data_IF_668053021595
#
_entry.id   IF_668053021595
#
_cell.length_a   1.000
_cell.length_b   1.000
_cell.length_c   1.000
_cell.angle_alpha   90.00
_cell.angle_beta   90.00
_cell.angle_gamma   90.00
#
_symmetry.space_group_name_H-M   'P 1'
#
loop_
_entity.id
_entity.type
_entity.pdbx_description
1 polymer ?
#
# COMPACT_ATOMS: atom_id res chain seq x y z
N UNK A 1 -12.34 -24.27 -45.70
CA UNK A 1 -13.20 -25.92 -45.62
C UNK A 1 -13.08 -25.82 -44.21
N UNK A 2 -13.87 -26.56 -43.26
CA UNK A 2 -13.77 -27.06 -42.05
C UNK A 2 -13.16 -28.31 -41.96
N UNK A 3 -12.40 -29.11 -41.64
CA UNK A 3 -12.24 -30.19 -40.79
C UNK A 3 -11.42 -30.23 -39.81
N UNK A 4 -10.92 -31.10 -39.02
CA UNK A 4 -11.45 -32.31 -38.50
C UNK A 4 -11.27 -32.42 -37.09
N UNK A 5 -12.40 -32.61 -36.46
CA UNK A 5 -12.53 -33.16 -34.72
C UNK A 5 -12.81 -34.51 -34.50
N UNK A 6 -12.35 -35.18 -33.31
CA UNK A 6 -12.68 -36.40 -32.76
C UNK A 6 -11.19 -37.30 -32.63
N UNK A 7 -11.26 -38.13 -32.16
CA UNK A 7 -11.28 -38.50 -31.00
C UNK A 7 -9.98 -39.29 -30.32
N UNK A 8 -9.75 -39.09 -28.64
CA UNK A 8 -10.33 -40.27 -27.74
C UNK A 8 -10.24 -39.89 -26.28
N UNK A 9 -11.12 -40.04 -25.80
CA UNK A 9 -11.21 -40.43 -24.15
C UNK A 9 -10.59 -41.70 -23.96
N UNK A 10 -9.58 -42.00 -22.69
CA UNK A 10 -9.57 -42.70 -22.18
C UNK A 10 -10.90 -42.60 -20.42
N UNK A 11 -11.89 -43.87 -20.40
CA UNK A 11 -12.65 -43.74 -19.64
C UNK A 11 -11.56 -44.76 -18.58
N UNK A 12 -12.00 -44.18 -17.43
CA UNK A 12 -12.12 -45.04 -15.88
C UNK A 12 -11.51 -46.74 -16.06
N UNK A 13 -10.49 -47.27 -15.42
CA UNK A 13 -11.16 -48.15 -13.72
C UNK A 13 -9.93 -48.20 -13.15
N UNK A 14 -9.97 -48.08 -11.65
CA UNK A 14 -9.37 -48.63 -10.81
C UNK A 14 -9.72 -48.21 -9.12
N UNK A 15 -10.87 -49.06 -8.38
CA UNK A 15 -11.38 -48.66 -7.32
C UNK A 15 -10.22 -49.53 -6.34
N UNK A 16 -9.79 -49.19 -5.19
CA UNK A 16 -10.23 -50.02 -4.31
C UNK A 16 -8.60 -49.55 -3.10
N UNK A 17 -9.12 -49.06 -1.78
CA UNK A 17 -8.49 -48.79 -0.76
C UNK A 17 -7.09 -49.74 -0.09
N UNK A 18 -6.72 -48.20 0.54
CA UNK A 18 -6.16 -48.46 1.37
C UNK A 18 -6.17 -47.66 2.47
N UNK A 19 -6.92 -47.27 3.37
CA UNK A 19 -6.81 -46.83 4.35
C UNK A 19 -6.18 -46.93 5.53
N UNK A 20 -4.85 -45.81 4.80
CA UNK A 20 -3.80 -46.07 6.00
C UNK A 20 -3.99 -45.03 7.16
N UNK A 21 -4.78 -45.24 8.48
CA UNK A 21 -4.77 -44.24 9.65
C UNK A 21 -3.79 -43.51 10.06
N UNK A 22 -3.14 -42.52 9.81
CA UNK A 22 -2.74 -41.22 9.94
C UNK A 22 -3.77 -40.50 11.35
N UNK A 23 -3.57 -41.31 12.88
CA UNK A 23 -4.08 -40.68 14.09
C UNK A 23 -3.07 -39.24 13.80
N UNK A 24 -3.84 -38.65 13.32
CA UNK A 24 -3.58 -36.93 13.51
C UNK A 24 -4.14 -36.39 15.03
N UNK A 25 -2.92 -36.52 16.12
CA UNK A 25 -3.25 -36.03 17.46
C UNK A 25 -4.21 -34.75 17.27
N UNK A 26 -5.73 -34.86 17.56
CA UNK A 26 -5.98 -33.70 17.92
C UNK A 26 -5.69 -32.54 18.98
N UNK A 27 -4.99 -31.59 18.12
CA UNK A 27 -4.58 -30.62 18.98
C UNK A 27 -5.80 -30.02 18.94
N UNK A 28 -6.55 -28.92 20.49
CA UNK A 28 -7.58 -28.72 21.08
C UNK A 28 -7.87 -27.50 19.96
N UNK A 29 -8.94 -27.36 19.36
CA UNK A 29 -10.03 -26.34 18.49
C UNK A 29 -9.03 -25.14 19.38
N UNK A 30 -8.53 -24.43 18.40
CA UNK A 30 -8.66 -23.08 19.00
C UNK A 30 -9.95 -22.19 18.68
N UNK A 31 -10.34 -21.54 19.90
CA UNK A 31 -11.67 -20.76 19.94
C UNK A 31 -11.78 -20.10 18.88
N UNK A 32 -12.59 -20.00 17.81
CA UNK A 32 -12.99 -19.62 16.64
C UNK A 32 -12.89 -17.98 17.03
N UNK A 33 -11.99 -16.72 16.54
CA UNK A 33 -12.08 -15.52 17.04
C UNK A 33 -12.95 -15.29 15.88
N UNK A 34 -14.01 -14.51 16.83
CA UNK A 34 -15.20 -13.90 16.19
C UNK A 34 -14.50 -12.94 15.32
N UNK A 35 -15.16 -12.66 14.02
CA UNK A 35 -14.43 -12.24 12.61
C UNK A 35 -14.34 -10.44 13.34
N UNK A 36 -12.74 -9.81 13.06
CA UNK A 36 -12.33 -8.70 13.65
C UNK A 36 -13.69 -7.59 13.32
N UNK A 37 -14.09 -6.32 13.52
CA UNK A 37 -14.86 -5.85 13.19
C UNK A 37 -14.12 -4.86 11.89
N UNK A 38 -14.76 -4.33 11.16
CA UNK A 38 -14.15 -3.73 9.99
C UNK A 38 -13.70 -1.94 10.55
N UNK A 39 -12.12 -1.68 9.94
CA UNK A 39 -11.92 -0.88 11.10
C UNK A 39 -11.75 0.44 10.33
N UNK A 40 -12.38 1.44 10.53
CA UNK A 40 -12.76 2.63 9.77
C UNK A 40 -11.74 3.77 10.25
N UNK A 41 -11.30 4.46 9.38
CA UNK A 41 -10.25 5.55 9.42
C UNK A 41 -11.07 6.88 10.07
N UNK A 42 -9.92 7.53 10.33
CA UNK A 42 -10.94 8.80 10.84
C UNK A 42 -11.00 10.38 10.12
N UNK A 43 -11.80 11.00 9.90
CA UNK A 43 -12.20 10.87 11.82
C UNK A 43 -13.68 10.05 11.59
N UNK A 44 -13.62 9.03 10.25
CA UNK A 44 -15.38 8.66 10.70
C UNK A 44 -15.70 7.54 11.94
N UNK A 45 -14.08 6.79 12.04
CA UNK A 45 -14.02 6.14 13.41
C UNK A 45 -14.56 6.55 14.73
N UNK A 46 -14.84 7.78 15.16
CA UNK A 46 -14.76 8.91 16.37
C UNK A 46 -16.36 9.23 16.11
N UNK A 47 -17.04 8.30 15.61
CA UNK A 47 -19.03 8.52 15.39
C UNK A 47 -19.10 6.81 16.16
N UNK A 48 -19.49 7.24 17.41
CA UNK A 48 -20.01 6.12 18.23
C UNK A 48 -20.98 5.25 17.47
N UNK A 49 -22.39 5.88 17.13
CA UNK A 49 -23.02 5.33 16.35
C UNK A 49 -23.32 4.72 15.07
N UNK A 50 -22.12 4.35 14.86
CA UNK A 50 -22.17 3.63 13.08
C UNK A 50 -22.50 2.34 13.69
N UNK A 51 -23.41 1.99 13.08
CA UNK A 51 -23.27 0.53 12.47
C UNK A 51 -22.67 -0.66 11.84
N UNK A 52 -21.99 -2.05 12.37
CA UNK A 52 -20.96 -2.63 12.15
C UNK A 52 -21.25 -2.63 10.13
N UNK A 53 -22.59 -2.89 9.39
CA UNK A 53 -22.93 -2.82 8.18
C UNK A 53 -22.22 -1.25 7.74
N UNK A 54 -22.71 -0.08 8.40
CA UNK A 54 -21.91 1.05 8.38
C UNK A 54 -20.73 0.70 8.08
N UNK A 55 -20.18 0.58 8.87
CA UNK A 55 -18.37 0.44 9.16
C UNK A 55 -18.17 -0.07 7.63
N UNK A 56 -18.76 -1.31 7.76
CA UNK A 56 -18.38 -2.15 6.03
C UNK A 56 -18.12 -1.28 4.87
N UNK A 57 -19.29 -0.66 4.87
CA UNK A 57 -19.67 0.10 3.45
C UNK A 57 -18.96 1.20 3.28
N UNK A 58 -18.31 1.95 4.72
CA UNK A 58 -17.24 2.93 4.74
C UNK A 58 -16.04 2.49 4.24
N UNK A 59 -15.65 1.41 5.17
CA UNK A 59 -14.28 0.48 4.74
C UNK A 59 -14.34 0.06 3.14
N UNK A 60 -15.23 0.16 2.32
CA UNK A 60 -15.23 -0.72 1.07
C UNK A 60 -15.06 0.94 0.53
N UNK A 61 -15.58 1.71 0.43
CA UNK A 61 -15.54 3.32 -0.08
C UNK A 61 -14.22 3.74 0.19
N UNK A 62 -13.80 3.53 1.24
CA UNK A 62 -12.02 3.69 1.62
C UNK A 62 -11.37 2.96 0.90
N UNK A 63 -11.64 1.60 0.06
CA UNK A 63 -10.67 1.11 -0.46
C UNK A 63 -10.71 1.38 -1.52
N UNK A 64 -12.08 1.80 -2.06
CA UNK A 64 -12.29 2.10 -3.58
C UNK A 64 -11.28 3.48 -4.00
N UNK A 65 -11.24 4.67 -3.33
CA UNK A 65 -11.11 5.71 -3.34
C UNK A 65 -10.16 5.28 -3.08
N UNK A 66 -9.23 4.71 -2.13
CA UNK A 66 -8.07 4.59 -1.77
C UNK A 66 -7.14 3.86 -3.11
N UNK A 67 -7.46 3.07 -3.89
CA UNK A 67 -7.29 2.40 -5.43
C UNK A 67 -7.34 3.59 -6.63
N UNK A 68 -8.12 4.48 -6.83
CA UNK A 68 -8.48 5.74 -7.18
C UNK A 68 -7.47 6.81 -7.13
N UNK A 69 -7.45 6.82 -5.92
CA UNK A 69 -5.90 7.88 -5.79
C UNK A 69 -4.77 7.34 -5.99
N UNK A 70 -4.38 5.85 -5.89
CA UNK A 70 -3.09 5.84 -6.24
C UNK A 70 -2.89 6.15 -7.82
N UNK A 71 -3.94 5.26 -8.59
CA UNK A 71 -3.97 5.30 -9.89
C UNK A 71 -3.48 6.75 -10.56
N UNK A 72 -4.34 8.27 -10.18
CA UNK A 72 -4.33 9.79 -9.87
C UNK A 72 -2.98 9.95 -9.65
N UNK A 73 -2.28 8.97 -8.18
CA UNK A 73 -0.75 9.51 -8.30
C UNK A 73 -0.06 9.51 -9.26
N UNK A 74 -0.23 8.66 -9.43
CA UNK A 74 0.98 7.78 -10.79
C UNK A 74 0.46 8.78 -12.12
N UNK A 75 -0.79 8.93 -12.35
CA UNK A 75 -0.96 10.26 -13.89
C UNK A 75 0.33 11.50 -13.24
N UNK A 76 -0.41 11.84 -12.28
CA UNK A 76 0.61 13.20 -11.65
C UNK A 76 2.16 13.16 -11.51
N UNK A 77 2.13 11.81 -11.42
CA UNK A 77 3.72 12.10 -11.13
C UNK A 77 3.97 12.23 -12.65
N UNK A 78 3.80 11.31 -13.78
CA UNK A 78 4.18 11.46 -15.15
C UNK A 78 4.16 12.22 -15.63
N UNK A 79 2.99 13.44 -15.47
CA UNK A 79 2.52 14.49 -15.76
C UNK A 79 3.96 15.52 -15.38
N UNK A 80 4.27 15.47 -13.89
CA UNK A 80 5.26 16.46 -13.52
C UNK A 80 6.40 15.78 -14.37
N UNK A 81 6.66 15.14 -14.73
CA UNK A 81 7.84 14.37 -15.54
C UNK A 81 8.60 15.07 -16.76
N UNK A 82 6.85 14.49 -17.39
CA UNK A 82 7.00 15.52 -18.66
C UNK A 82 7.09 16.92 -18.68
N UNK A 83 6.13 17.60 -17.67
CA UNK A 83 6.81 18.77 -17.40
C UNK A 83 7.98 19.23 -17.58
N UNK A 84 8.41 18.80 -16.81
CA UNK A 84 9.90 18.95 -16.08
C UNK A 84 11.02 18.89 -17.59
N UNK A 85 10.79 17.67 -18.20
CA UNK A 85 11.52 17.46 -19.36
C UNK A 85 11.43 18.21 -20.41
N UNK A 86 10.04 19.01 -20.51
CA UNK A 86 9.52 19.87 -21.64
C UNK A 86 10.46 21.07 -21.34
N UNK A 87 10.37 21.80 -19.68
CA UNK A 87 11.24 22.91 -19.30
C UNK A 87 12.64 22.61 -19.58
N UNK A 88 13.24 21.93 -19.07
CA UNK A 88 14.27 21.48 -19.15
C UNK A 88 14.71 21.29 -20.80
N UNK A 89 14.05 21.33 -21.89
CA UNK A 89 14.45 21.00 -23.29
C UNK A 89 14.62 22.90 -23.82
N UNK A 90 14.05 23.75 -22.95
CA UNK A 90 13.65 24.93 -23.48
C UNK A 90 15.19 25.96 -22.67
N UNK A 91 15.55 25.41 -21.65
CA UNK A 91 16.44 26.07 -20.75
C UNK A 91 17.96 25.58 -21.48
N UNK A 92 18.57 27.12 -21.72
CA UNK A 92 20.08 27.21 -21.99
C UNK A 92 20.92 26.01 -20.96
N UNK A 93 22.50 25.87 -21.21
CA UNK A 93 23.21 24.98 -20.96
C UNK A 93 23.32 25.56 -19.96
N UNK A 94 23.52 27.20 -19.14
CA UNK A 94 24.44 28.37 -17.98
C UNK A 94 22.65 27.73 -17.63
N UNK A 95 22.11 27.72 -18.00
CA UNK A 95 20.47 28.10 -17.08
C UNK A 95 20.00 26.69 -16.37
N UNK A 96 20.79 25.62 -17.22
CA UNK A 96 20.53 24.47 -16.78
C UNK A 96 21.51 24.18 -15.10
N UNK A 97 22.81 24.90 -15.64
CA UNK A 97 23.90 24.60 -14.42
C UNK A 97 23.19 25.05 -13.12
N UNK A 98 22.43 26.49 -13.28
CA UNK A 98 22.18 27.05 -12.30
C UNK A 98 21.04 26.44 -11.58
N UNK A 99 19.73 25.57 -12.19
CA UNK A 99 19.39 24.83 -11.91
C UNK A 99 19.51 23.85 -10.58
N UNK A 100 20.79 23.53 -11.18
CA UNK A 100 21.43 22.17 -10.75
C UNK A 100 21.81 22.62 -9.41
N UNK A 101 22.54 23.96 -8.75
CA UNK A 101 23.21 24.57 -8.07
C UNK A 101 22.05 24.89 -7.52
N UNK A 102 20.88 25.44 -7.88
CA UNK A 102 19.88 25.52 -6.41
C UNK A 102 18.76 24.35 -5.90
N UNK A 103 19.22 23.09 -6.63
CA UNK A 103 18.72 22.21 -6.15
C UNK A 103 19.32 21.26 -5.20
N UNK A 104 20.79 21.78 -5.35
CA UNK A 104 22.04 21.43 -4.64
C UNK A 104 21.79 21.75 -3.33
N UNK A 105 21.69 23.16 -3.45
CA UNK A 105 21.44 24.05 -2.23
C UNK A 105 19.87 24.02 -1.12
N UNK A 106 19.16 23.60 -1.82
CA UNK A 106 17.79 23.35 -1.38
C UNK A 106 17.87 21.89 -0.82
N UNK A 107 18.43 21.25 -1.41
CA UNK A 107 18.59 19.98 -0.49
C UNK A 107 19.62 20.14 0.34
N UNK A 108 20.80 20.64 0.43
CA UNK A 108 21.76 20.69 1.99
C UNK A 108 21.01 21.72 2.99
N UNK A 109 20.19 22.66 3.06
CA UNK A 109 18.90 23.37 3.70
C UNK A 109 18.14 22.61 4.32
N UNK A 110 17.09 21.43 3.37
CA UNK A 110 16.46 20.69 3.96
C UNK A 110 17.30 19.73 4.90
N UNK A 111 18.70 18.96 4.52
CA UNK A 111 19.35 18.15 5.39
C UNK A 111 19.31 18.98 6.68
N UNK A 112 19.78 20.27 6.60
CA UNK A 112 20.60 20.86 7.79
C UNK A 112 18.93 21.41 8.74
N UNK A 113 17.73 21.98 8.20
CA UNK A 113 16.80 21.64 9.02
C UNK A 113 16.05 20.30 9.31
N UNK A 114 16.20 19.44 8.91
CA UNK A 114 15.69 18.21 9.12
C UNK A 114 16.85 17.70 10.37
N UNK A 115 18.01 17.70 10.28
CA UNK A 115 18.59 17.87 11.39
C UNK A 115 18.69 18.85 12.76
N UNK A 116 18.26 20.06 12.62
CA UNK A 116 18.05 20.73 13.49
C UNK A 116 16.50 20.45 14.10
N UNK A 117 15.74 20.12 13.94
CA UNK A 117 14.32 19.45 14.26
C UNK A 117 14.69 18.41 15.11
N UNK A 118 15.75 16.89 14.19
CA UNK A 118 15.83 15.84 14.98
C UNK A 118 16.72 16.15 16.34
N UNK A 119 17.64 16.84 16.44
CA UNK A 119 18.34 17.34 17.80
C UNK A 119 17.22 18.35 18.68
N UNK A 120 16.88 18.98 17.85
CA UNK A 120 15.54 19.73 18.66
C UNK A 120 14.68 18.60 19.60
N UNK A 121 13.80 17.74 18.90
CA UNK A 121 12.94 16.91 19.65
C UNK A 121 13.92 15.85 20.33
N UNK A 122 14.84 15.28 20.11
CA UNK A 122 16.14 14.83 21.24
C UNK A 122 16.05 15.59 22.48
N UNK A 123 16.68 16.77 22.76
CA UNK A 123 16.13 17.86 23.67
C UNK A 123 15.59 18.21 24.52
N UNK A 124 14.12 18.27 23.65
CA UNK A 124 12.83 17.35 24.56
C UNK A 124 12.69 16.61 24.98
N UNK A 125 12.92 15.43 24.43
CA UNK A 125 12.53 14.30 24.94
C UNK A 125 13.76 14.22 26.28
N UNK A 126 14.69 14.33 26.25
CA UNK A 126 15.63 14.47 27.44
C UNK A 126 15.00 15.64 28.42
N UNK A 127 14.64 16.18 28.23
CA UNK A 127 13.82 17.22 29.59
C UNK A 127 12.78 16.76 29.88
N UNK A 128 11.95 16.26 28.96
CA UNK A 128 10.34 15.60 29.69
C UNK A 128 10.77 14.16 30.43
N UNK A 129 12.48 13.84 30.39
CA UNK A 129 12.58 12.14 31.16
C UNK A 129 12.92 12.31 31.99
N UNK A 130 13.49 14.09 32.46
CA UNK A 130 14.13 14.16 33.48
C UNK A 130 13.59 14.69 34.99
N UNK A 131 12.30 14.66 34.68
CA UNK A 131 11.35 15.39 35.88
C UNK A 131 10.46 14.32 36.69
#
# INVERSE_FOLDING_TARGET
MKSLRLVAWVVALLLAVSAVGYAQEAKPAKPEKKPAAPKVGKPWSDIASLTDEQKAKIVEIQKKNAEAAKELADKIKALKEAEKTEIMAVLTPEQQAELKAAQEKAEAEAKAKKAEMEAKKKAEAEKKNGN
#
